data_IF_927342100518
#
_entry.id   IF_927342100518
#
_cell.length_a   1.000
_cell.length_b   1.000
_cell.length_c   1.000
_cell.angle_alpha   90.00
_cell.angle_beta   90.00
_cell.angle_gamma   90.00
#
_symmetry.space_group_name_H-M   'P 1'
#
loop_
_entity.id
_entity.type
_entity.pdbx_description
1 polymer ?
#
# COMPACT_ATOMS: atom_id res chain seq x y z
N UNK A 1 12.06 12.95 15.55
CA UNK A 1 12.23 13.91 14.65
C UNK A 1 12.22 13.12 12.61
N UNK A 2 10.78 11.99 13.02
CA UNK A 2 11.00 11.06 12.63
C UNK A 2 10.56 11.41 10.57
N UNK A 3 11.95 10.90 10.13
CA UNK A 3 12.29 11.42 8.47
C UNK A 3 11.65 9.88 7.85
N UNK A 4 11.00 9.82 7.60
CA UNK A 4 10.01 9.28 6.62
C UNK A 4 10.69 8.80 5.44
N UNK A 5 11.84 8.23 5.17
CA UNK A 5 12.05 7.85 3.83
C UNK A 5 11.41 6.91 3.01
N UNK A 6 9.84 7.75 2.62
CA UNK A 6 9.42 7.47 1.72
C UNK A 6 9.58 7.47 0.09
N UNK A 7 10.35 6.69 -0.35
CA UNK A 7 10.83 6.10 -1.43
C UNK A 7 8.90 5.82 -2.12
N UNK A 8 7.94 5.83 -1.80
CA UNK A 8 6.41 5.53 -1.99
C UNK A 8 6.48 6.34 -2.99
N UNK A 9 7.20 5.58 -4.18
CA UNK A 9 5.93 5.50 -5.51
C UNK A 9 5.15 4.42 -5.72
N UNK A 10 5.04 4.10 -5.11
CA UNK A 10 3.78 3.06 -5.06
C UNK A 10 3.81 2.30 -6.52
N UNK A 11 5.65 2.04 -7.48
CA UNK A 11 5.67 1.36 -8.25
C UNK A 11 6.28 0.65 -8.36
N UNK A 12 5.50 -0.75 -8.53
CA UNK A 12 6.12 -1.87 -9.07
C UNK A 12 7.54 -2.26 -9.21
N UNK A 13 7.87 -1.23 -10.14
CA UNK A 13 9.73 -0.91 -11.02
C UNK A 13 10.11 0.92 -10.84
N UNK A 14 11.76 0.84 -10.71
CA UNK A 14 12.13 1.76 -10.98
C UNK A 14 12.10 1.78 -12.65
N UNK A 15 12.58 2.71 -13.42
CA UNK A 15 12.33 2.97 -14.76
C UNK A 15 13.47 4.44 -15.21
N UNK A 16 14.62 4.05 -15.79
CA UNK A 16 15.25 4.81 -16.02
C UNK A 16 15.44 5.00 -17.56
N UNK A 17 15.14 6.55 -18.20
CA UNK A 17 15.53 6.89 -19.58
C UNK A 17 16.87 6.15 -20.18
N UNK A 18 16.91 5.61 -21.15
CA UNK A 18 18.13 4.87 -21.78
C UNK A 18 19.38 6.10 -22.05
N UNK A 19 18.98 7.10 -22.30
CA UNK A 19 20.24 8.09 -22.47
C UNK A 19 20.40 8.23 -21.11
N UNK A 20 20.24 8.46 -19.83
CA UNK A 20 20.72 8.98 -19.02
C UNK A 20 20.90 7.49 -18.44
N UNK A 21 21.13 6.38 -18.33
CA UNK A 21 21.25 4.95 -17.91
C UNK A 21 22.87 4.66 -19.05
N UNK A 22 22.81 5.29 -20.24
CA UNK A 22 24.51 4.89 -20.99
C UNK A 22 25.22 6.40 -20.44
N UNK A 23 24.81 7.36 -19.31
CA UNK A 23 25.45 8.07 -19.10
C UNK A 23 26.46 7.35 -17.63
N UNK A 24 25.60 6.67 -16.96
CA UNK A 24 25.89 5.92 -16.30
C UNK A 24 26.71 4.51 -16.07
N UNK A 25 26.12 3.75 -16.78
CA UNK A 25 26.39 2.44 -16.48
C UNK A 25 27.82 1.62 -17.12
N UNK A 26 28.56 3.14 -17.88
CA UNK A 26 29.75 2.78 -18.70
C UNK A 26 29.72 1.26 -19.55
N UNK A 27 30.59 1.15 -19.99
CA UNK A 27 31.01 0.28 -21.19
C UNK A 27 30.57 -1.05 -21.45
N UNK A 28 30.54 -1.89 -20.29
CA UNK A 28 30.06 -3.36 -20.01
C UNK A 28 28.92 -4.01 -19.78
N UNK A 29 27.67 -3.30 -19.70
CA UNK A 29 26.71 -3.79 -19.36
C UNK A 29 25.79 -4.21 -21.24
N UNK A 30 25.31 -5.20 -20.92
CA UNK A 30 24.57 -6.01 -21.91
C UNK A 30 23.19 -5.69 -21.76
N UNK A 31 22.74 -5.08 -22.88
CA UNK A 31 21.33 -4.48 -22.66
C UNK A 31 20.25 -5.27 -23.15
N UNK A 32 19.60 -5.74 -22.82
CA UNK A 32 18.38 -6.67 -23.78
C UNK A 32 17.05 -6.27 -23.48
N UNK A 33 15.81 -6.58 -24.53
CA UNK A 33 15.08 -6.55 -24.81
C UNK A 33 14.28 -7.42 -23.90
N UNK A 34 13.03 -7.07 -22.54
CA UNK A 34 12.31 -8.00 -21.74
C UNK A 34 11.06 -8.27 -22.64
N UNK A 35 10.65 -9.43 -22.33
CA UNK A 35 9.56 -10.03 -22.53
C UNK A 35 8.45 -9.55 -21.47
N UNK A 36 8.20 -8.50 -20.59
CA UNK A 36 7.56 -8.11 -19.33
C UNK A 36 7.01 -6.78 -20.07
N UNK A 37 5.63 -6.55 -20.05
CA UNK A 37 5.57 -5.25 -20.39
C UNK A 37 5.20 -4.58 -18.89
N UNK A 38 6.14 -3.27 -19.15
CA UNK A 38 6.07 -2.42 -18.33
C UNK A 38 4.62 -1.11 -18.65
N UNK A 39 3.46 -1.44 -17.92
CA UNK A 39 2.68 -0.22 -18.05
C UNK A 39 2.87 1.00 -16.74
N UNK A 40 2.54 2.54 -17.36
CA UNK A 40 1.98 3.09 -16.99
C UNK A 40 0.98 3.81 -15.82
N UNK A 41 0.90 4.22 -15.27
CA UNK A 41 -0.21 5.38 -14.50
C UNK A 41 -1.10 5.15 -14.92
N UNK A 42 -1.20 5.69 -16.14
CA UNK A 42 -2.39 5.85 -17.49
C UNK A 42 -2.92 4.45 -17.89
N UNK A 43 -2.00 3.76 -17.95
CA UNK A 43 -2.22 2.38 -18.94
C UNK A 43 -1.28 2.49 -20.04
N UNK A 44 -0.57 3.11 -20.41
CA UNK A 44 0.35 3.05 -21.45
C UNK A 44 1.02 2.01 -21.47
N UNK A 45 1.85 1.57 -22.10
CA UNK A 45 2.59 0.39 -22.49
C UNK A 45 3.83 1.48 -22.47
N UNK A 46 5.16 1.03 -21.78
CA UNK A 46 6.40 1.20 -21.89
C UNK A 46 7.28 0.00 -22.26
N UNK A 47 8.06 0.35 -23.39
CA UNK A 47 8.99 -0.54 -24.05
C UNK A 47 9.92 -0.39 -22.67
N UNK A 48 10.38 -1.48 -22.38
CA UNK A 48 11.62 -0.98 -21.72
C UNK A 48 13.37 -2.71 -22.00
N UNK A 49 14.29 -1.99 -21.32
CA UNK A 49 15.19 -2.56 -21.79
C UNK A 49 16.08 -3.02 -20.06
N UNK A 50 16.50 -4.26 -20.20
CA UNK A 50 16.92 -4.59 -18.79
C UNK A 50 18.51 -4.98 -19.21
N UNK A 51 19.23 -4.68 -18.49
CA UNK A 51 20.41 -5.10 -18.00
C UNK A 51 20.51 -5.93 -16.89
N UNK A 52 21.41 -7.33 -17.73
CA UNK A 52 21.39 -8.85 -16.80
C UNK A 52 22.81 -8.28 -15.85
N UNK A 53 23.29 -7.33 -16.31
CA UNK A 53 24.56 -6.98 -14.98
C UNK A 53 24.57 -6.07 -13.88
N UNK A 54 23.46 -6.64 -13.09
CA UNK A 54 22.69 -5.11 -12.51
C UNK A 54 23.92 -5.03 -11.53
N UNK A 55 24.33 -3.84 -11.82
CA UNK A 55 24.80 -2.81 -10.90
C UNK A 55 23.72 -2.29 -10.24
N UNK A 56 23.74 -1.95 -8.63
CA UNK A 56 22.87 -1.00 -8.06
C UNK A 56 23.44 0.45 -8.40
N UNK A 57 21.90 1.24 -8.89
CA UNK A 57 22.34 2.55 -9.40
C UNK A 57 22.91 3.39 -8.54
N UNK A 58 22.31 2.75 -7.29
CA UNK A 58 22.65 3.34 -5.93
C UNK A 58 23.82 2.78 -5.09
N UNK A 59 24.96 3.38 -5.35
CA UNK A 59 26.07 2.69 -4.47
C UNK A 59 26.08 2.71 -2.66
N UNK A 60 26.04 1.59 -2.37
CA UNK A 60 26.04 1.26 -0.75
C UNK A 60 26.03 2.69 0.13
N UNK A 61 26.58 3.43 -0.27
CA UNK A 61 26.64 5.24 0.46
C UNK A 61 25.52 5.80 0.66
N UNK A 62 25.01 5.46 -0.65
CA UNK A 62 24.03 6.89 -1.06
C UNK A 62 22.55 5.74 -0.14
N UNK A 63 22.61 4.22 -0.62
CA UNK A 63 21.76 3.83 0.35
C UNK A 63 21.51 3.83 1.70
N UNK A 64 22.59 3.87 2.34
CA UNK A 64 22.68 4.26 3.94
C UNK A 64 22.29 5.73 4.59
N UNK A 65 22.48 6.61 3.16
CA UNK A 65 22.26 8.13 3.50
C UNK A 65 20.96 8.01 3.39
N UNK A 66 20.21 7.31 2.14
CA UNK A 66 18.25 7.44 1.94
C UNK A 66 18.30 6.72 3.17
N UNK A 67 18.33 6.08 3.88
CA UNK A 67 18.01 4.85 4.62
C UNK A 67 17.30 4.01 4.30
N UNK A 68 17.47 3.71 2.89
CA UNK A 68 16.70 2.79 2.32
C UNK A 68 17.38 0.97 2.69
N UNK A 69 18.28 1.11 3.08
CA UNK A 69 19.10 0.02 4.23
C UNK A 69 19.63 0.46 5.14
N UNK A 70 19.56 -0.42 6.41
CA UNK A 70 19.54 -0.44 7.67
C UNK A 70 20.74 -1.64 7.81
N UNK A 71 22.07 -0.97 8.47
CA UNK A 71 23.08 -2.30 8.61
C UNK A 71 23.08 -2.39 9.98
N UNK A 72 22.06 -3.37 10.09
CA UNK A 72 21.81 -4.63 11.62
C UNK A 72 23.26 -5.68 12.21
N UNK A 73 23.80 -5.22 12.91
CA UNK A 73 25.00 -5.91 13.27
C UNK A 73 23.82 -6.90 14.45
N UNK A 74 23.12 -7.18 15.07
CA UNK A 74 22.58 -8.01 15.91
C UNK A 74 20.72 -7.40 16.36
N UNK A 75 20.01 -8.54 16.15
CA UNK A 75 18.09 -8.27 15.87
C UNK A 75 18.49 -9.05 17.57
N UNK A 76 18.22 -8.13 18.20
CA UNK A 76 17.32 -8.63 19.68
C UNK A 76 15.86 -8.71 19.60
N UNK A 77 15.04 -10.05 19.34
CA UNK A 77 13.48 -9.56 19.57
C UNK A 77 13.50 -9.99 21.17
N UNK A 78 13.07 -8.57 22.01
CA UNK A 78 12.43 -8.93 22.88
C UNK A 78 11.35 -9.06 23.18
N UNK A 79 11.14 -10.52 23.40
CA UNK A 79 9.43 -10.67 23.72
C UNK A 79 8.85 -9.92 24.30
N UNK A 80 7.69 -9.27 23.85
CA UNK A 80 6.78 -8.89 24.58
C UNK A 80 5.75 -9.26 25.80
N UNK A 81 6.58 -9.82 26.24
CA UNK A 81 5.92 -10.45 27.56
C UNK A 81 5.31 -9.87 28.95
N UNK A 82 5.22 -8.68 28.73
CA UNK A 82 5.32 -7.74 29.96
C UNK A 82 4.13 -6.21 29.54
N UNK A 83 2.94 -6.95 29.58
CA UNK A 83 1.79 -5.78 30.13
C UNK A 83 1.33 -6.77 31.14
N UNK A 84 0.62 -6.52 32.45
CA UNK A 84 -0.28 -6.50 33.23
C UNK A 84 -1.53 -6.12 32.95
N UNK A 85 -2.57 -6.76 32.55
CA UNK A 85 -3.86 -5.76 32.62
C UNK A 85 -5.04 -7.37 31.76
N UNK A 86 -4.15 -8.90 31.77
CA UNK A 86 -5.14 -9.63 31.26
C UNK A 86 -5.75 -9.74 32.16
N UNK A 87 -7.30 -9.53 32.52
CA UNK A 87 -8.08 -10.32 33.53
C UNK A 87 -8.10 -11.89 32.82
N UNK A 88 -7.99 -12.70 33.64
CA UNK A 88 -7.97 -14.26 33.04
C UNK A 88 -9.25 -14.43 32.86
N UNK A 89 -9.68 -14.41 31.38
CA UNK A 89 -11.16 -14.95 30.95
C UNK A 89 -11.15 -16.43 30.91
N UNK A 90 -10.51 -16.44 31.61
CA UNK A 90 -10.21 -18.79 31.95
C UNK A 90 -11.61 -18.70 32.38
N UNK A 91 -12.50 -19.52 31.40
CA UNK A 91 -13.97 -19.53 32.42
C UNK A 91 -14.78 -19.02 31.54
N UNK A 92 -15.06 -17.82 30.62
CA UNK A 92 -15.91 -17.49 29.98
C UNK A 92 -16.30 -18.30 28.35
N UNK A 93 -15.05 -18.48 27.75
CA UNK A 93 -15.29 -19.03 26.72
C UNK A 93 -14.33 -19.74 26.79
N UNK A 94 -14.78 -21.40 26.04
CA UNK A 94 -14.01 -22.49 25.73
C UNK A 94 -13.15 -22.71 24.85
N UNK A 95 -13.64 -21.94 23.87
CA UNK A 95 -12.71 -21.83 22.48
C UNK A 95 -12.79 -20.28 22.27
N UNK A 96 -11.99 -19.80 20.99
CA UNK A 96 -11.65 -18.92 19.89
C UNK A 96 -12.91 -18.95 19.40
N UNK A 97 -13.22 -20.15 18.40
CA UNK A 97 -14.62 -20.30 17.84
C UNK A 97 -15.77 -20.19 18.62
N UNK A 98 -16.14 -20.53 19.84
CA UNK A 98 -16.94 -20.06 20.64
C UNK A 98 -17.14 -18.43 20.63
N UNK A 99 -16.29 -17.94 20.97
CA UNK A 99 -16.17 -16.40 20.77
C UNK A 99 -17.05 -15.64 19.33
N UNK A 100 -16.27 -16.22 18.50
CA UNK A 100 -16.61 -15.64 16.86
C UNK A 100 -18.12 -16.21 16.90
N UNK A 101 -18.82 -16.99 17.04
CA UNK A 101 -19.81 -18.09 16.90
C UNK A 101 -20.72 -17.04 17.92
N UNK A 102 -20.39 -16.55 19.30
CA UNK A 102 -21.12 -16.00 19.74
C UNK A 102 -21.64 -14.64 19.92
N UNK A 103 -20.67 -14.16 19.16
CA UNK A 103 -20.32 -12.35 18.87
C UNK A 103 -20.10 -12.28 17.46
N UNK A 104 -20.88 -13.40 16.34
CA UNK A 104 -20.86 -13.42 14.94
C UNK A 104 -21.07 -12.12 14.15
N UNK A 105 -22.11 -11.07 14.69
CA UNK A 105 -22.60 -9.88 14.89
C UNK A 105 -21.92 -8.53 14.49
N UNK A 106 -20.60 -8.96 15.68
CA UNK A 106 -19.81 -7.82 16.02
C UNK A 106 -18.51 -7.97 15.10
N UNK A 107 -18.29 -9.58 14.38
CA UNK A 107 -16.81 -9.41 13.32
C UNK A 107 -17.58 -9.92 11.97
N UNK A 108 -18.68 -9.62 11.71
CA UNK A 108 -19.08 -9.69 10.25
C UNK A 108 -19.79 -8.12 10.53
N UNK A 109 -19.70 -8.02 8.94
CA UNK A 109 -20.57 -6.55 7.94
C UNK A 109 -19.77 -5.53 8.47
N UNK A 110 -20.52 -4.93 8.37
CA UNK A 110 -20.06 -2.85 8.32
C UNK A 110 -20.18 -2.62 10.16
N UNK A 111 -21.52 -3.16 10.27
CA UNK A 111 -21.94 -2.66 11.50
C UNK A 111 -22.80 -1.50 11.03
N UNK A 112 -24.17 -1.58 11.87
CA UNK A 112 -25.19 -0.59 11.54
C UNK A 112 -25.27 0.47 12.87
N UNK A 113 -25.15 1.92 12.56
CA UNK A 113 -26.23 2.43 13.68
C UNK A 113 -27.14 2.52 13.69
N UNK A 114 -28.05 2.43 15.00
CA UNK A 114 -29.43 2.75 15.12
C UNK A 114 -29.94 3.78 14.86
N UNK A 115 -29.09 4.46 15.00
CA UNK A 115 -29.09 6.59 14.44
C UNK A 115 -29.20 7.04 13.59
N UNK A 116 -30.02 7.96 13.15
CA UNK A 116 -29.55 8.65 11.84
C UNK A 116 -28.70 9.92 12.39
N UNK A 117 -27.72 10.13 11.28
CA UNK A 117 -26.73 11.08 11.42
C UNK A 117 -27.38 11.94 10.31
N UNK A 118 -27.17 13.61 11.25
CA UNK A 118 -27.55 14.50 10.43
C UNK A 118 -26.37 15.76 10.84
N UNK A 119 -25.98 15.74 8.83
CA UNK A 119 -25.04 16.44 8.71
C UNK A 119 -24.87 18.10 8.81
N UNK A 120 -24.81 19.01 9.12
CA UNK A 120 -24.88 20.53 9.67
C UNK A 120 -23.75 21.35 9.02
N UNK A 121 -23.95 21.86 8.11
CA UNK A 121 -23.11 22.86 7.54
C UNK A 121 -22.91 23.70 8.00
N UNK A 122 -21.56 24.89 7.97
CA UNK A 122 -21.15 26.02 8.78
C UNK A 122 -22.12 26.78 7.67
N UNK A 123 -22.45 27.95 8.52
CA UNK A 123 -23.19 29.98 8.34
C UNK A 123 -22.05 29.90 6.98
N UNK A 124 -23.15 29.71 5.30
CA UNK A 124 -22.34 30.44 4.66
C UNK A 124 -21.45 29.79 4.22
N UNK A 125 -21.46 28.20 3.68
CA UNK A 125 -20.59 26.96 2.98
C UNK A 125 -20.45 27.27 1.26
N UNK A 126 -20.28 27.24 0.98
CA UNK A 126 -20.05 27.31 -0.23
C UNK A 126 -19.64 25.82 -1.05
N UNK A 127 -20.48 25.16 -1.96
CA UNK A 127 -20.69 24.01 -2.66
C UNK A 127 -19.03 23.83 -3.50
N UNK A 128 -18.36 22.93 -3.11
CA UNK A 128 -16.99 22.92 -3.83
C UNK A 128 -16.95 21.46 -4.87
N UNK A 129 -16.52 21.94 -6.09
CA UNK A 129 -16.70 20.56 -7.22
C UNK A 129 -15.22 20.55 -7.31
N UNK A 130 -14.92 19.09 -7.01
CA UNK A 130 -13.43 18.73 -7.44
C UNK A 130 -13.49 18.10 -8.55
N UNK A 131 -11.97 18.23 -9.20
CA UNK A 131 -11.76 17.59 -10.27
C UNK A 131 -11.65 16.07 -10.10
N UNK A 132 -12.30 14.99 -10.68
CA UNK A 132 -12.20 13.47 -10.84
C UNK A 132 -10.61 13.11 -10.43
N UNK A 133 -9.93 12.41 -9.36
CA UNK A 133 -8.92 11.73 -9.55
C UNK A 133 -9.05 10.61 -10.61
N UNK A 134 -7.60 10.11 -11.13
CA UNK A 134 -7.28 9.05 -12.19
C UNK A 134 -6.96 8.00 -11.15
N UNK A 135 -7.53 6.87 -10.65
CA UNK A 135 -7.25 5.45 -10.58
C UNK A 135 -6.19 4.99 -11.31
N UNK A 136 -4.66 4.61 -10.68
CA UNK A 136 -4.09 4.07 -11.05
C UNK A 136 -4.08 2.33 -11.89
N UNK A 137 -3.82 2.04 -13.05
CA UNK A 137 -4.22 1.11 -13.96
C UNK A 137 -4.34 -0.23 -12.97
N UNK A 138 -3.32 0.02 -12.35
CA UNK A 138 -3.12 -1.63 -11.57
C UNK A 138 -3.93 -1.51 -10.91
N UNK A 139 -4.62 -1.01 -9.96
CA UNK A 139 -5.77 -0.42 -9.05
C UNK A 139 -7.42 -0.76 -9.45
N UNK A 140 -7.27 -0.47 -10.75
CA UNK A 140 -8.87 -0.17 -11.32
C UNK A 140 -9.78 -1.47 -11.56
N UNK A 141 -8.94 -3.08 -11.35
CA UNK A 141 -9.98 -3.68 -11.25
C UNK A 141 -10.60 -4.06 -9.85
N UNK A 142 -9.24 -3.87 -8.81
CA UNK A 142 -9.58 -4.27 -7.55
C UNK A 142 -10.06 -3.06 -6.65
N UNK A 143 -10.49 -1.82 -7.53
CA UNK A 143 -11.15 -0.56 -7.29
C UNK A 143 -12.56 -0.86 -7.55
N UNK A 144 -12.95 -1.19 -8.82
CA UNK A 144 -14.28 -1.72 -9.78
C UNK A 144 -15.00 -2.65 -8.56
N UNK A 145 -14.44 -3.55 -8.56
CA UNK A 145 -14.64 -4.70 -6.99
C UNK A 145 -14.57 -4.28 -6.57
N UNK A 146 -14.75 -3.52 -5.46
CA UNK A 146 -14.77 -2.55 -4.28
C UNK A 146 -16.21 -2.15 -4.37
N UNK A 147 -15.93 -1.50 -5.12
CA UNK A 147 -17.04 -0.54 -5.39
C UNK A 147 -18.68 -1.40 -6.08
N UNK A 148 -18.68 -2.07 -6.96
CA UNK A 148 -19.35 -3.41 -7.50
C UNK A 148 -19.96 -3.64 -6.36
N UNK A 149 -19.14 -4.30 -5.03
CA UNK A 149 -19.38 -4.96 -4.02
C UNK A 149 -20.28 -3.85 -2.79
N UNK A 150 -19.68 -2.84 -2.47
CA UNK A 150 -20.60 -2.02 -1.99
C UNK A 150 -21.89 -1.53 -2.60
N UNK A 151 -21.95 -1.07 -3.74
CA UNK A 151 -23.57 -0.81 -4.73
C UNK A 151 -24.17 -2.39 -4.30
N UNK A 152 -23.95 -3.44 -4.66
CA UNK A 152 -24.39 -4.57 -4.24
C UNK A 152 -25.29 -4.68 -2.49
N UNK A 153 -24.02 -4.00 -1.58
CA UNK A 153 -24.78 -4.57 -0.53
C UNK A 153 -25.51 -2.92 0.00
N UNK A 154 -25.49 -2.02 -0.93
CA UNK A 154 -26.95 -0.92 -0.72
C UNK A 154 -26.23 -0.09 0.10
N UNK A 155 -24.48 -0.25 0.12
CA UNK A 155 -24.11 1.13 0.79
C UNK A 155 -23.48 2.70 0.30
N UNK A 156 -23.60 1.80 -1.17
CA UNK A 156 -23.51 3.56 -2.05
C UNK A 156 -24.65 3.08 -3.48
N UNK A 157 -24.82 4.42 -3.15
CA UNK A 157 -25.75 4.24 -4.47
C UNK A 157 -24.68 5.26 -5.81
N UNK A 158 -24.58 4.16 -6.78
CA UNK A 158 -24.01 4.98 -8.13
C UNK A 158 -24.33 5.42 -9.22
#
# INVERSE_FOLDING_TARGET
MEAMSNTDTEADCNVLPLQEYKKCAGSHNEIRETKINLLSYGGSKIKALVDLNVRAILGLEARVKLKSIDRVNSLEISELSAKPNIISLSGIFKSKEDVLNNYSSVFNGLGVFPMEYSMKLKDNAIPKVFPIRTVPHSLLNQYKISLDKLEKQGEILL
#
